data_IF_560269448553
#
_entry.id   IF_560269448553
#
_cell.length_a   1.000
_cell.length_b   1.000
_cell.length_c   1.000
_cell.angle_alpha   90.00
_cell.angle_beta   90.00
_cell.angle_gamma   90.00
#
_symmetry.space_group_name_H-M   'P 1'
#
loop_
_entity.id
_entity.type
_entity.pdbx_description
1 polymer ?
#
# COMPACT_ATOMS: atom_id res chain seq x y z
N UNK A 1 -24.13 -4.99 25.96
CA UNK A 1 -23.28 -4.81 27.21
C UNK A 1 -21.66 -5.31 27.69
N UNK A 2 -20.86 -3.95 27.27
CA UNK A 2 -19.30 -4.57 27.22
C UNK A 2 -18.92 -4.21 28.63
N UNK A 3 -18.09 -5.02 29.54
CA UNK A 3 -17.23 -5.18 30.49
C UNK A 3 -16.15 -3.98 30.28
N UNK A 4 -16.24 -2.76 31.23
CA UNK A 4 -14.90 -2.59 32.56
C UNK A 4 -14.20 -1.65 32.23
N UNK A 5 -13.42 -1.13 30.87
CA UNK A 5 -12.83 -0.59 30.83
C UNK A 5 -12.77 1.10 30.06
N UNK A 6 -13.84 0.84 28.95
CA UNK A 6 -14.25 2.46 28.75
C UNK A 6 -14.62 3.78 29.04
N UNK A 7 -15.22 3.16 30.03
CA UNK A 7 -16.56 4.26 30.42
C UNK A 7 -15.94 5.18 31.29
N UNK A 8 -14.58 5.11 32.07
CA UNK A 8 -13.53 5.84 32.89
C UNK A 8 -12.50 6.49 32.01
N UNK A 9 -11.79 5.48 31.37
CA UNK A 9 -10.47 6.12 30.64
C UNK A 9 -10.94 6.95 29.08
N UNK A 10 -12.32 7.02 28.90
CA UNK A 10 -12.88 7.51 27.38
C UNK A 10 -12.96 8.82 28.04
N UNK A 11 -13.52 9.89 29.15
CA UNK A 11 -13.41 11.10 29.40
C UNK A 11 -12.20 11.74 29.50
N UNK A 12 -11.30 10.75 29.85
CA UNK A 12 -9.81 11.15 30.69
C UNK A 12 -9.23 11.92 29.19
N UNK A 13 -8.88 10.17 28.46
CA UNK A 13 -8.20 10.02 27.38
C UNK A 13 -9.23 11.33 25.80
N UNK A 14 -10.70 12.35 26.23
CA UNK A 14 -11.20 12.93 25.40
C UNK A 14 -10.96 14.42 26.23
N UNK A 15 -10.80 14.46 27.38
CA UNK A 15 -10.36 15.81 28.15
C UNK A 15 -8.84 15.99 27.49
N UNK A 16 -7.71 15.36 27.74
CA UNK A 16 -6.37 15.32 27.20
C UNK A 16 -6.33 15.72 25.80
N UNK A 17 -6.69 15.44 24.80
CA UNK A 17 -6.96 15.71 24.03
C UNK A 17 -7.66 16.98 23.23
N UNK A 18 -8.82 17.34 24.02
CA UNK A 18 -9.51 18.74 23.89
C UNK A 18 -8.55 19.95 24.63
N UNK A 19 -7.76 19.82 25.75
CA UNK A 19 -6.92 20.98 26.26
C UNK A 19 -5.71 20.76 25.57
N UNK A 20 -5.27 19.85 24.63
CA UNK A 20 -4.52 19.82 23.55
C UNK A 20 -4.54 20.24 21.88
N UNK A 21 -5.67 19.92 21.38
CA UNK A 21 -6.10 19.73 20.38
C UNK A 21 -7.06 20.88 19.65
N UNK A 22 -8.04 20.88 21.08
CA UNK A 22 -9.78 21.70 21.27
C UNK A 22 -9.46 23.26 21.29
N UNK A 23 -8.43 23.70 21.66
CA UNK A 23 -8.48 25.27 21.88
C UNK A 23 -8.83 26.44 21.07
N UNK A 24 -8.39 26.23 19.18
CA UNK A 24 -8.62 26.59 18.27
C UNK A 24 -9.61 25.71 17.37
N UNK A 25 -10.43 25.44 17.77
CA UNK A 25 -11.57 24.27 17.03
C UNK A 25 -13.04 25.35 16.97
N UNK A 26 -13.13 25.89 16.29
CA UNK A 26 -14.91 26.06 15.72
C UNK A 26 -16.09 25.07 15.20
N UNK A 27 -17.00 25.58 15.62
CA UNK A 27 -18.46 24.28 14.90
C UNK A 27 -17.69 23.55 13.67
N UNK A 28 -17.44 24.63 12.32
CA UNK A 28 -17.40 24.94 11.60
C UNK A 28 -15.99 24.13 10.73
N UNK A 29 -14.60 23.48 11.92
CA UNK A 29 -13.48 22.97 12.17
C UNK A 29 -13.19 22.18 13.09
N UNK A 30 -14.72 21.32 13.35
CA UNK A 30 -14.38 20.19 14.11
C UNK A 30 -13.40 19.07 14.94
N UNK A 31 -13.17 18.99 15.68
CA UNK A 31 -11.81 17.93 15.76
C UNK A 31 -12.81 16.41 15.84
N UNK A 32 -12.27 15.98 15.12
CA UNK A 32 -13.09 14.42 14.64
C UNK A 32 -12.37 13.29 15.43
N UNK A 33 -13.28 12.50 16.69
CA UNK A 33 -12.74 11.63 17.25
C UNK A 33 -12.79 10.23 16.97
N UNK A 34 -11.72 9.13 16.52
CA UNK A 34 -12.30 7.58 16.28
C UNK A 34 -11.45 6.53 16.96
N UNK A 35 -11.42 5.37 16.87
CA UNK A 35 -10.88 4.71 17.70
C UNK A 35 -11.05 3.32 16.77
N UNK A 36 -9.61 2.59 16.36
CA UNK A 36 -9.75 1.43 15.64
C UNK A 36 -10.64 -0.06 16.08
N UNK A 37 -10.34 0.07 17.44
CA UNK A 37 -10.95 -0.88 18.39
C UNK A 37 -12.36 -1.31 18.60
N UNK A 38 -13.06 -0.32 17.83
CA UNK A 38 -14.41 -0.52 17.34
C UNK A 38 -14.41 -1.33 16.42
N UNK A 39 -14.20 -1.55 15.71
CA UNK A 39 -13.78 -2.41 14.51
C UNK A 39 -13.27 -3.59 14.55
N UNK A 40 -12.19 -3.85 15.45
CA UNK A 40 -11.32 -5.28 15.48
C UNK A 40 -11.41 -5.45 16.78
N UNK A 41 -11.44 -4.94 17.66
CA UNK A 41 -11.41 -5.07 19.34
C UNK A 41 -9.70 -4.30 19.33
N UNK A 42 -10.23 -5.03 21.20
CA UNK A 42 -8.51 -4.58 21.55
C UNK A 42 -7.68 -5.80 21.34
N UNK A 43 -6.24 -5.38 20.54
CA UNK A 43 -5.61 -5.58 20.22
C UNK A 43 -4.11 -5.62 21.27
N UNK A 44 -4.67 -5.11 21.98
CA UNK A 44 -3.30 -5.19 22.98
C UNK A 44 -2.72 -4.37 23.00
N UNK A 45 -1.16 -4.59 23.02
CA UNK A 45 0.01 -4.35 22.59
C UNK A 45 0.09 -3.92 20.94
N UNK A 46 -0.75 -4.70 20.06
CA UNK A 46 -0.89 -4.13 18.47
C UNK A 46 -1.82 -3.08 18.40
N UNK A 47 -2.69 -2.54 19.52
CA UNK A 47 -3.59 -1.55 19.06
C UNK A 47 -2.72 -0.17 18.79
N UNK A 48 -1.74 0.17 19.35
CA UNK A 48 -0.99 1.54 18.81
C UNK A 48 -0.67 1.08 17.35
N UNK A 49 -0.29 0.33 16.64
CA UNK A 49 0.32 -0.01 15.34
C UNK A 49 -0.94 0.22 14.18
N UNK A 50 -2.02 -0.68 14.98
CA UNK A 50 -2.88 -0.36 13.90
C UNK A 50 -4.21 0.48 14.09
N UNK A 51 -3.85 1.21 14.47
CA UNK A 51 -4.71 2.98 14.50
C UNK A 51 -3.13 3.50 13.88
N UNK A 52 -2.41 3.49 14.11
CA UNK A 52 -1.43 4.49 12.80
C UNK A 52 -1.73 3.89 11.44
N UNK A 53 -1.88 2.54 10.72
CA UNK A 53 -2.14 2.49 9.68
C UNK A 53 -3.49 2.27 9.43
N UNK A 54 -4.16 2.58 10.22
CA UNK A 54 -6.00 2.93 9.66
C UNK A 54 -5.68 4.67 9.28
N UNK A 55 -4.98 5.53 9.88
CA UNK A 55 -4.97 6.98 10.10
C UNK A 55 -4.18 7.18 8.72
N UNK A 56 -3.12 6.39 8.27
CA UNK A 56 -1.89 6.42 7.06
C UNK A 56 -3.33 6.00 5.76
N UNK A 57 -3.93 4.84 5.58
CA UNK A 57 -4.71 4.65 4.65
C UNK A 57 -5.84 5.45 4.36
N UNK A 58 -6.32 6.21 5.82
CA UNK A 58 -7.59 7.35 5.60
C UNK A 58 -7.17 8.82 5.17
N UNK A 59 -5.65 8.86 5.48
CA UNK A 59 -4.92 9.51 4.74
C UNK A 59 -4.31 9.63 2.91
N UNK A 60 -4.09 8.38 2.55
CA UNK A 60 -3.65 8.00 1.48
C UNK A 60 -5.11 7.71 0.54
N UNK A 61 -5.97 7.13 0.81
CA UNK A 61 -7.33 7.28 -0.22
C UNK A 61 -7.88 8.37 0.04
N UNK A 62 -7.67 9.45 1.24
CA UNK A 62 -8.71 10.50 1.12
C UNK A 62 -9.96 10.23 1.23
N UNK A 63 -10.07 9.46 2.81
CA UNK A 63 -11.16 8.88 3.04
C UNK A 63 -11.10 9.00 4.43
N UNK A 64 -12.43 9.67 6.16
CA UNK A 64 -12.51 9.22 7.14
C UNK A 64 -13.22 8.41 7.21
N UNK A 65 -12.82 7.39 8.02
CA UNK A 65 -13.41 6.06 8.43
C UNK A 65 -14.51 6.27 9.72
N UNK A 66 -15.80 6.16 9.94
CA UNK A 66 -16.20 5.88 10.79
C UNK A 66 -16.00 5.02 12.06
N UNK A 67 -16.38 4.88 12.96
CA UNK A 67 -16.29 3.73 14.07
C UNK A 67 -17.76 3.23 14.30
N UNK A 68 -17.65 1.67 14.51
CA UNK A 68 -18.46 0.72 13.99
C UNK A 68 -19.55 0.76 16.04
N UNK A 69 -20.55 0.94 15.07
CA UNK A 69 -21.65 1.23 16.27
C UNK A 69 -21.84 2.42 17.27
N UNK A 70 -21.37 3.35 16.88
CA UNK A 70 -21.10 4.33 17.58
C UNK A 70 -22.76 5.21 17.52
N UNK A 71 -23.64 5.42 18.09
CA UNK A 71 -24.99 5.33 17.96
C UNK A 71 -24.90 6.83 18.87
N UNK A 72 -24.74 6.93 20.22
CA UNK A 72 -24.50 7.90 21.40
C UNK A 72 -23.42 8.10 21.91
N UNK A 73 -23.08 9.31 21.88
CA UNK A 73 -21.46 9.60 22.85
C UNK A 73 -21.81 9.85 24.31
N UNK A 74 -20.75 8.89 25.09
CA UNK A 74 -20.49 8.98 26.36
C UNK A 74 -20.69 10.42 26.41
N UNK A 75 -22.24 10.67 27.45
CA UNK A 75 -22.75 12.02 28.17
C UNK A 75 -21.68 12.43 28.94
N UNK A 76 -20.82 11.96 29.59
CA UNK A 76 -19.28 12.87 30.38
C UNK A 76 -18.41 13.40 29.22
N UNK A 77 -18.74 13.34 27.93
CA UNK A 77 -17.91 13.97 27.26
C UNK A 77 -18.65 15.07 26.60
N UNK A 78 -18.20 16.32 26.97
CA UNK A 78 -19.37 17.48 26.12
C UNK A 78 -18.91 17.77 25.22
N UNK A 79 -19.23 16.89 24.08
CA UNK A 79 -18.83 16.78 22.64
C UNK A 79 -18.84 18.42 22.08
N UNK A 80 -20.18 18.54 21.98
CA UNK A 80 -20.95 20.01 21.11
C UNK A 80 -19.52 21.48 22.16
N UNK A 81 -19.77 21.20 23.25
CA UNK A 81 -18.83 22.44 24.26
C UNK A 81 -17.55 22.47 23.48
N UNK A 82 -16.99 21.23 23.11
CA UNK A 82 -15.77 21.05 22.64
C UNK A 82 -14.91 21.18 21.29
N UNK A 83 -16.43 21.26 20.86
CA UNK A 83 -16.62 21.73 19.36
C UNK A 83 -15.49 20.08 18.50
N UNK A 84 -16.02 18.93 19.34
CA UNK A 84 -15.91 17.64 18.90
C UNK A 84 -17.22 17.01 18.37
N UNK A 85 -16.19 16.10 17.01
CA UNK A 85 -17.47 15.55 16.34
C UNK A 85 -17.37 13.83 15.98
N UNK A 86 -18.45 13.11 15.98
CA UNK A 86 -17.84 11.78 15.47
C UNK A 86 -17.52 11.62 14.20
N UNK A 87 -16.85 10.57 13.53
CA UNK A 87 -15.74 10.54 12.38
C UNK A 87 -17.06 9.95 11.71
N UNK A 88 -17.40 11.10 10.37
CA UNK A 88 -18.18 10.72 9.66
C UNK A 88 -17.42 9.97 7.79
N UNK A 89 -18.43 9.09 7.96
CA UNK A 89 -17.66 8.37 6.50
C UNK A 89 -17.60 9.55 5.63
N UNK A 90 -16.29 10.29 4.89
CA UNK A 90 -16.35 11.38 4.37
C UNK A 90 -15.39 11.25 3.24
N UNK A 91 -15.23 11.95 2.54
CA UNK A 91 -14.32 11.71 1.40
C UNK A 91 -13.87 13.06 1.32
N UNK A 92 -12.39 13.31 1.71
CA UNK A 92 -11.22 14.14 1.55
C UNK A 92 -10.88 14.21 0.12
N UNK A 93 -11.00 15.13 -1.09
CA UNK A 93 -10.52 15.39 -2.29
C UNK A 93 -9.28 14.82 -2.20
N UNK A 94 -9.02 14.62 -3.49
CA UNK A 94 -7.73 14.07 -4.24
C UNK A 94 -6.76 15.20 -4.21
N UNK A 95 -5.41 14.64 -3.13
CA UNK A 95 -4.40 15.59 -3.48
C UNK A 95 -3.06 14.85 -4.65
N UNK A 96 -3.31 15.90 -5.71
CA UNK A 96 -2.76 15.76 -6.85
C UNK A 96 -1.21 15.45 -6.70
N UNK A 97 -0.94 14.45 -7.18
CA UNK A 97 0.68 14.65 -7.03
C UNK A 97 0.85 14.68 -8.67
N UNK A 98 1.59 15.70 -8.64
CA UNK A 98 2.05 16.25 -9.89
C UNK A 98 3.13 15.91 -10.59
N UNK A 99 3.87 14.91 -10.12
CA UNK A 99 5.08 14.60 -10.36
C UNK A 99 5.17 12.92 -11.43
N UNK A 100 4.43 13.69 -12.92
CA UNK A 100 4.34 12.37 -13.57
C UNK A 100 6.29 12.62 -14.21
N UNK A 101 6.48 11.68 -14.15
CA UNK A 101 7.68 11.74 -15.30
C UNK A 101 7.70 11.21 -16.75
N UNK A 102 8.08 11.95 -17.75
CA UNK A 102 7.85 11.57 -18.87
C UNK A 102 8.53 10.82 -19.52
N UNK A 103 7.72 8.87 -19.05
CA UNK A 103 8.24 8.04 -19.38
C UNK A 103 8.59 7.60 -21.57
N UNK A 104 9.96 7.33 -22.02
CA UNK A 104 10.00 6.88 -23.02
C UNK A 104 9.73 5.23 -23.10
N UNK A 105 8.83 4.83 -23.82
CA UNK A 105 7.74 3.92 -24.42
C UNK A 105 9.25 3.22 -24.69
N UNK A 106 10.20 2.07 -24.14
CA UNK A 106 11.15 1.18 -23.87
C UNK A 106 10.79 0.22 -23.64
N UNK A 107 11.38 -1.32 -24.37
CA UNK A 107 11.04 -2.70 -23.63
C UNK A 107 12.28 -2.49 -22.37
N UNK A 108 11.14 -3.28 -21.02
CA UNK A 108 12.22 -3.28 -19.82
C UNK A 108 12.21 -4.88 -19.59
N UNK A 109 13.02 -4.51 -18.71
CA UNK A 109 13.17 -6.29 -18.34
C UNK A 109 12.64 -6.59 -16.76
N UNK A 110 12.01 -7.75 -16.67
CA UNK A 110 11.42 -7.73 -15.36
C UNK A 110 11.52 -8.98 -14.95
N UNK A 111 12.17 -8.56 -13.37
CA UNK A 111 12.94 -9.55 -12.78
C UNK A 111 12.19 -9.96 -11.45
N UNK A 112 11.52 -11.86 -11.85
CA UNK A 112 11.40 -12.01 -10.33
C UNK A 112 12.10 -13.30 -9.73
N UNK A 113 12.12 -13.20 -8.38
CA UNK A 113 12.81 -14.07 -7.80
C UNK A 113 12.03 -14.62 -6.87
N UNK A 114 12.43 -15.80 -6.14
CA UNK A 114 11.92 -16.60 -5.05
C UNK A 114 12.85 -17.29 -4.26
N UNK A 115 12.50 -18.48 -3.15
CA UNK A 115 13.78 -19.44 -2.81
C UNK A 115 13.34 -20.76 -2.84
N UNK A 116 12.20 -20.81 -4.02
CA UNK A 116 11.80 -22.05 -4.57
C UNK A 116 10.93 -21.82 -5.46
N UNK A 117 10.85 -22.95 -6.37
CA UNK A 117 10.03 -22.81 -7.90
C UNK A 117 8.42 -22.32 -7.81
N UNK A 118 7.85 -22.68 -6.35
CA UNK A 118 6.33 -22.69 -6.23
C UNK A 118 5.78 -21.24 -5.61
N UNK A 119 7.07 -20.91 -4.92
CA UNK A 119 6.60 -19.59 -4.63
C UNK A 119 7.02 -18.48 -5.84
N UNK A 120 8.06 -18.78 -6.75
CA UNK A 120 8.38 -18.16 -8.15
C UNK A 120 6.94 -18.15 -8.47
N UNK A 121 6.33 -19.14 -8.75
CA UNK A 121 5.10 -19.15 -9.64
C UNK A 121 3.61 -18.47 -8.70
N UNK A 122 3.53 -18.55 -7.89
CA UNK A 122 3.08 -17.65 -6.66
C UNK A 122 3.19 -16.32 -7.24
N UNK A 123 4.69 -16.01 -7.30
CA UNK A 123 4.93 -14.25 -6.96
C UNK A 123 4.63 -13.67 -8.24
N UNK A 124 4.89 -14.73 -9.70
CA UNK A 124 4.53 -14.69 -11.16
C UNK A 124 2.45 -13.83 -11.06
N UNK A 125 1.79 -15.12 -10.35
CA UNK A 125 0.20 -14.88 -10.14
C UNK A 125 0.27 -13.77 -9.80
N UNK A 126 0.88 -13.16 -8.58
CA UNK A 126 0.49 -11.99 -7.86
C UNK A 126 0.80 -10.64 -8.59
N UNK A 127 2.20 -10.98 -9.51
CA UNK A 127 2.12 -9.88 -10.26
C UNK A 127 1.42 -10.01 -11.30
N UNK A 128 0.69 -10.41 -12.15
CA UNK A 128 -0.67 -10.92 -13.46
C UNK A 128 -1.57 -10.39 -12.54
N UNK A 129 -2.08 -10.35 -11.11
CA UNK A 129 -2.98 -10.06 -10.58
C UNK A 129 -3.17 -8.32 -10.75
N UNK A 130 -1.87 -8.05 -9.89
CA UNK A 130 -1.23 -6.84 -10.17
C UNK A 130 -1.38 -5.61 -10.66
N UNK A 131 -0.96 -5.90 -12.00
CA UNK A 131 -1.18 -5.62 -13.29
C UNK A 131 -2.35 -5.60 -14.16
N UNK A 132 -3.15 -6.75 -13.64
CA UNK A 132 -4.52 -6.31 -14.45
C UNK A 132 -5.80 -5.41 -13.51
N UNK A 133 -5.26 -5.45 -12.14
CA UNK A 133 -6.36 -4.38 -11.22
C UNK A 133 -5.52 -2.77 -11.60
N UNK A 134 -4.48 -2.87 -11.99
CA UNK A 134 -3.92 -1.24 -12.12
C UNK A 134 -3.67 -1.21 -13.66
N UNK A 135 -4.72 -1.00 -14.40
CA UNK A 135 -4.78 -0.59 -16.19
C UNK A 135 -3.36 0.20 -16.36
N UNK A 136 -2.35 -0.02 -17.09
CA UNK A 136 -1.21 0.94 -17.57
C UNK A 136 -2.25 2.15 -17.92
N UNK A 137 -3.55 2.18 -18.40
CA UNK A 137 -3.36 3.39 -19.48
C UNK A 137 -4.01 4.60 -18.37
N UNK A 138 -4.13 4.59 -16.84
CA UNK A 138 -4.17 5.04 -16.14
C UNK A 138 -3.26 5.54 -15.61
N UNK A 139 -1.51 4.86 -15.86
CA UNK A 139 -0.39 5.17 -15.09
C UNK A 139 0.58 5.22 -16.29
N UNK A 140 1.07 6.43 -16.65
CA UNK A 140 2.04 6.34 -17.39
C UNK A 140 3.45 5.49 -16.62
N UNK A 141 3.70 5.97 -15.72
CA UNK A 141 5.22 5.36 -15.50
C UNK A 141 5.05 3.84 -14.69
N UNK A 142 3.76 3.71 -14.80
CA UNK A 142 3.64 2.15 -14.03
C UNK A 142 4.46 1.09 -14.30
N UNK A 143 5.08 0.89 -15.64
CA UNK A 143 5.89 -0.26 -15.69
C UNK A 143 7.19 0.17 -15.75
N UNK A 144 7.76 1.47 -15.88
CA UNK A 144 9.14 2.05 -15.31
C UNK A 144 9.36 1.25 -13.62
N UNK A 145 8.25 1.96 -12.96
CA UNK A 145 8.44 1.41 -11.60
C UNK A 145 8.60 0.46 -11.02
N UNK A 146 7.68 -0.47 -11.84
CA UNK A 146 7.40 -1.89 -11.85
C UNK A 146 9.01 -3.02 -12.23
N UNK A 147 9.33 -2.59 -13.02
CA UNK A 147 10.50 -2.75 -13.98
C UNK A 147 11.54 -2.61 -12.45
N UNK A 148 11.59 -1.43 -11.93
CA UNK A 148 12.47 -0.55 -11.17
C UNK A 148 12.62 -1.11 -9.86
N UNK A 149 10.93 -1.46 -9.54
CA UNK A 149 10.80 -1.92 -8.06
C UNK A 149 11.30 -3.63 -7.75
N UNK A 150 10.82 -4.34 -8.91
CA UNK A 150 11.49 -5.87 -9.14
C UNK A 150 12.86 -6.15 -9.35
N UNK A 151 13.65 -5.27 -9.94
CA UNK A 151 15.14 -5.18 -10.27
C UNK A 151 16.05 -4.59 -8.87
N UNK A 152 15.33 -3.41 -8.15
CA UNK A 152 16.82 -2.60 -7.66
C UNK A 152 15.89 -2.29 -6.00
N UNK A 153 14.57 -3.16 -5.66
CA UNK A 153 13.83 -2.70 -4.54
C UNK A 153 13.40 -4.08 -3.44
N UNK A 154 14.06 -5.06 -4.34
CA UNK A 154 13.75 -6.64 -3.96
C UNK A 154 15.03 -7.18 -3.73
N UNK A 155 15.04 -8.03 -2.56
CA UNK A 155 16.13 -9.14 -2.67
C UNK A 155 16.07 -10.15 -3.93
N UNK A 156 17.07 -10.43 -4.28
CA UNK A 156 17.74 -11.08 -5.19
C UNK A 156 17.62 -12.91 -4.71
N UNK A 157 17.06 -13.79 -4.99
CA UNK A 157 16.43 -15.02 -4.41
C UNK A 157 17.15 -15.91 -5.46
N UNK A 158 17.20 -17.12 -4.86
CA UNK A 158 18.31 -17.97 -6.11
C UNK A 158 17.46 -18.94 -6.95
N UNK A 159 15.93 -18.94 -7.01
CA UNK A 159 15.35 -18.94 -8.22
C UNK A 159 14.50 -18.19 -9.02
N UNK A 160 14.69 -17.81 -10.14
CA UNK A 160 14.52 -16.47 -10.67
C UNK A 160 13.92 -16.47 -12.42
N UNK A 161 13.43 -15.53 -12.22
CA UNK A 161 12.84 -15.29 -14.23
C UNK A 161 13.42 -13.98 -14.31
N UNK A 162 13.79 -13.59 -15.59
CA UNK A 162 13.94 -12.36 -16.29
C UNK A 162 12.84 -12.28 -17.67
N UNK A 163 11.85 -11.56 -17.59
CA UNK A 163 10.80 -11.45 -18.49
C UNK A 163 11.13 -10.13 -18.80
N UNK A 164 11.80 -9.93 -20.42
CA UNK A 164 11.89 -8.42 -21.54
C UNK A 164 10.37 -8.29 -21.74
N UNK A 165 9.64 -6.76 -21.46
CA UNK A 165 8.30 -6.68 -22.14
C UNK A 165 8.25 -4.78 -22.57
N UNK A 166 7.40 -4.67 -23.36
CA UNK A 166 6.86 -3.25 -23.02
C UNK A 166 5.71 -2.71 -22.75
N UNK A 167 4.86 -3.08 -22.88
CA UNK A 167 3.40 -3.08 -22.10
C UNK A 167 3.27 -4.32 -20.93
N UNK A 168 2.34 -3.43 -20.41
CA UNK A 168 1.68 -5.11 -19.43
C UNK A 168 1.03 -6.19 -19.94
N UNK A 169 0.58 -5.92 -20.99
CA UNK A 169 -0.08 -7.00 -21.93
C UNK A 169 0.89 -8.09 -22.43
N UNK A 170 2.50 -7.21 -22.95
CA UNK A 170 3.04 -8.71 -23.44
C UNK A 170 3.76 -9.06 -22.63
N UNK A 171 3.83 -8.82 -20.84
CA UNK A 171 4.52 -9.47 -19.78
C UNK A 171 3.68 -10.08 -19.32
N UNK A 172 2.42 -9.47 -18.99
CA UNK A 172 1.09 -11.08 -18.70
C UNK A 172 0.72 -11.98 -19.59
N UNK A 173 1.13 -11.68 -20.86
CA UNK A 173 0.74 -13.11 -21.95
C UNK A 173 2.71 -13.60 -21.76
N UNK A 174 4.02 -13.41 -21.70
CA UNK A 174 4.70 -13.77 -21.39
C UNK A 174 4.65 -14.58 -20.40
N UNK A 175 3.77 -14.58 -19.20
CA UNK A 175 3.37 -15.35 -17.71
C UNK A 175 3.08 -16.08 -18.35
N UNK A 176 1.52 -16.06 -18.97
CA UNK A 176 1.14 -17.03 -18.61
C UNK A 176 1.16 -18.29 -19.84
N UNK A 177 2.13 -17.87 -20.47
CA UNK A 177 2.53 -18.60 -21.76
C UNK A 177 3.10 -19.51 -21.35
N UNK A 178 4.23 -19.38 -20.15
CA UNK A 178 5.44 -20.07 -19.75
C UNK A 178 6.58 -20.24 -20.62
N UNK A 179 6.52 -18.75 -21.75
CA UNK A 179 7.57 -18.37 -22.09
C UNK A 179 8.96 -18.52 -22.02
N UNK A 180 8.85 -17.92 -20.68
CA UNK A 180 10.40 -17.65 -19.68
C UNK A 180 10.34 -18.41 -18.66
N UNK A 181 11.75 -19.20 -18.48
CA UNK A 181 11.67 -20.57 -18.04
C UNK A 181 13.06 -20.32 -16.76
N UNK A 182 12.21 -20.66 -15.67
CA UNK A 182 12.67 -20.21 -14.42
C UNK A 182 14.21 -20.72 -14.17
N UNK A 183 14.71 -20.50 -13.75
CA UNK A 183 16.14 -20.98 -13.45
C UNK A 183 16.38 -21.48 -12.22
N UNK A 184 16.99 -21.74 -11.44
CA UNK A 184 17.57 -21.52 -10.27
C UNK A 184 19.10 -21.24 -9.66
N UNK A 185 19.87 -20.47 -9.09
CA UNK A 185 20.97 -20.02 -8.75
C UNK A 185 21.98 -20.93 -9.17
N UNK A 186 22.97 -21.51 -9.45
CA UNK A 186 23.50 -22.17 -9.77
C UNK A 186 25.28 -21.96 -9.35
N UNK A 187 26.33 -22.73 -9.97
CA UNK A 187 27.79 -22.14 -9.67
C UNK A 187 27.84 -20.89 -10.03
N UNK A 188 28.69 -20.01 -9.81
CA UNK A 188 29.24 -18.45 -10.44
C UNK A 188 29.81 -18.92 -12.23
N UNK A 189 29.02 -18.44 -12.83
CA UNK A 189 29.67 -18.51 -14.33
C UNK A 189 30.44 -18.04 -14.60
N UNK A 190 30.99 -18.30 -15.21
CA UNK A 190 32.57 -17.74 -16.33
C UNK A 190 31.83 -17.19 -17.54
N UNK A 191 32.07 -16.37 -17.73
CA UNK A 191 31.95 -15.23 -19.09
C UNK A 191 32.88 -15.55 -19.46
N UNK A 192 32.81 -15.30 -21.32
CA UNK A 192 33.90 -14.69 -21.96
C UNK A 192 33.12 -14.15 -23.14
N UNK A 193 33.31 -12.92 -23.41
CA UNK A 193 32.91 -12.33 -24.76
C UNK A 193 34.25 -12.99 -25.94
N UNK A 194 33.51 -12.40 -26.67
CA UNK A 194 33.78 -12.91 -28.59
C UNK A 194 33.17 -12.08 -29.19
N UNK A 195 34.21 -10.98 -29.64
CA UNK A 195 33.83 -9.75 -30.88
C UNK A 195 34.39 -10.56 -32.12
N UNK A 196 33.00 -10.55 -33.06
CA UNK A 196 33.38 -11.18 -34.21
C UNK A 196 34.21 -10.28 -35.24
N UNK A 197 34.92 -10.72 -36.19
CA UNK A 197 35.31 -9.89 -37.13
C UNK A 197 34.74 -9.29 -38.21
N UNK A 198 34.81 -8.77 -39.24
CA UNK A 198 34.10 -8.09 -40.32
C UNK A 198 33.19 -8.74 -41.25
N UNK A 199 33.49 -10.52 -40.98
CA UNK A 199 32.08 -10.98 -41.49
C UNK A 199 30.80 -10.85 -40.99
N UNK A 200 30.26 -9.98 -40.00
CA UNK A 200 29.06 -9.86 -39.13
C UNK A 200 28.25 -9.11 -39.43
N UNK A 201 28.41 -7.92 -40.35
CA UNK A 201 27.64 -6.62 -40.76
C UNK A 201 26.73 -7.20 -41.49
#
# INVERSE_FOLDING_TARGET
MGRGRGCVGDPIEATAIHNVFGVRRSPRDPLYLGSVKSNIGHLEGASGIVAVIKAALMLERGFILPNYDFKQPNSKIPFAKWNMKRVPFKQCGPKQNADLRDDKPGRKLFVVTAHDRGALETALKRLVIYLEQRPEMFQKDLMSDVAYTLGQRRSLLPWRVAIPALRSFDLVEAINSQKATPGKEGEPLRIGYIFTGQGAQ
#
